data_IF_953233385419
#
_entry.id   IF_953233385419
#
_cell.length_a   1.000
_cell.length_b   1.000
_cell.length_c   1.000
_cell.angle_alpha   90.00
_cell.angle_beta   90.00
_cell.angle_gamma   90.00
#
_symmetry.space_group_name_H-M   'P 1'
#
loop_
_entity.id
_entity.type
_entity.pdbx_description
1 polymer ?
#
# COMPACT_ATOMS: atom_id res chain seq x y z
N UNK A 1 -11.94 -14.48 -27.99
CA UNK A 1 -12.50 -15.69 -27.03
C UNK A 1 -12.42 -15.58 -26.19
N UNK A 2 -14.26 -16.01 -25.20
CA UNK A 2 -14.27 -15.35 -24.60
C UNK A 2 -13.71 -16.47 -23.16
N UNK A 3 -12.92 -16.40 -21.80
CA UNK A 3 -12.60 -17.41 -21.04
C UNK A 3 -13.76 -17.64 -20.29
N UNK A 4 -13.78 -19.10 -19.92
CA UNK A 4 -14.83 -19.92 -19.34
C UNK A 4 -14.59 -19.59 -17.63
N UNK A 5 -14.11 -18.23 -17.35
CA UNK A 5 -13.80 -18.23 -15.79
C UNK A 5 -14.77 -17.33 -14.98
N UNK A 6 -15.63 -16.70 -15.73
CA UNK A 6 -16.69 -15.77 -14.95
C UNK A 6 -17.51 -16.73 -14.60
N UNK A 7 -17.63 -17.58 -13.84
CA UNK A 7 -18.49 -18.24 -12.66
C UNK A 7 -18.26 -17.75 -10.99
N UNK A 8 -17.61 -16.68 -10.94
CA UNK A 8 -17.15 -15.97 -9.46
C UNK A 8 -16.78 -14.31 -8.99
N UNK A 9 -17.09 -14.17 -10.43
CA UNK A 9 -17.62 -12.62 -10.69
C UNK A 9 -18.32 -12.32 -10.32
N UNK A 10 -18.30 -11.30 -8.48
CA UNK A 10 -19.41 -10.69 -8.52
C UNK A 10 -19.04 -9.20 -7.97
N UNK A 11 -19.86 -7.82 -8.60
CA UNK A 11 -19.35 -7.29 -8.20
C UNK A 11 -19.46 -6.57 -6.57
N UNK A 12 -20.03 -7.51 -5.85
CA UNK A 12 -19.30 -7.28 -4.25
C UNK A 12 -17.70 -7.92 -3.65
N UNK A 13 -17.02 -8.76 -4.88
CA UNK A 13 -15.70 -9.22 -4.94
C UNK A 13 -14.81 -8.87 -6.26
N UNK A 14 -15.03 -8.23 -7.23
CA UNK A 14 -14.12 -7.21 -7.88
C UNK A 14 -13.97 -6.43 -7.31
N UNK A 15 -12.93 -5.88 -6.11
CA UNK A 15 -12.78 -4.88 -5.81
C UNK A 15 -11.08 -5.39 -5.35
N UNK A 16 -9.99 -4.29 -5.44
CA UNK A 16 -8.49 -4.54 -4.88
C UNK A 16 -8.65 -3.14 -3.66
N UNK A 17 -7.86 -3.30 -3.07
CA UNK A 17 -7.90 -2.25 -1.86
C UNK A 17 -5.91 -2.03 -2.14
N UNK A 18 -6.29 -0.69 -2.25
CA UNK A 18 -4.77 0.09 -2.67
C UNK A 18 -4.37 1.01 -1.51
N UNK A 19 -3.35 0.77 -1.09
CA UNK A 19 -2.26 1.62 -0.30
C UNK A 19 -1.93 2.73 -0.85
N UNK A 20 -1.30 3.93 -0.91
CA UNK A 20 -1.31 5.01 -1.19
C UNK A 20 -0.18 5.43 -0.29
N UNK A 21 0.95 5.53 -0.28
CA UNK A 21 2.25 6.51 0.48
C UNK A 21 2.79 7.65 -0.27
N UNK A 22 2.45 8.92 0.55
CA UNK A 22 2.92 10.12 0.27
C UNK A 22 4.11 10.70 0.64
N UNK A 23 4.88 11.50 0.30
CA UNK A 23 6.29 12.15 0.25
C UNK A 23 7.21 10.59 1.29
N UNK A 24 7.68 9.50 0.14
CA UNK A 24 8.15 8.46 0.99
C UNK A 24 9.65 9.11 1.01
N UNK A 25 10.53 8.65 1.67
CA UNK A 25 11.85 9.09 2.23
C UNK A 25 12.55 7.59 2.13
N UNK A 26 11.57 6.38 2.56
CA UNK A 26 12.33 4.73 3.00
C UNK A 26 11.24 3.96 2.13
N UNK A 27 11.81 3.15 1.77
CA UNK A 27 11.40 2.24 1.18
C UNK A 27 11.77 0.88 0.84
N UNK A 28 12.03 -0.10 2.36
CA UNK A 28 12.29 -1.35 2.11
C UNK A 28 11.66 -3.20 2.44
N UNK A 29 10.82 -2.59 1.38
CA UNK A 29 9.67 -3.79 0.59
C UNK A 29 10.08 -4.41 -0.36
N UNK A 30 10.19 -5.61 -0.43
CA UNK A 30 9.95 -6.78 -1.78
C UNK A 30 8.00 -6.08 -2.64
N UNK A 31 9.02 -6.47 -4.20
CA UNK A 31 7.59 -6.50 -4.79
C UNK A 31 6.43 -6.95 -4.71
N UNK A 32 6.28 -8.13 -4.13
CA UNK A 32 5.62 -8.63 -3.63
C UNK A 32 5.05 -9.35 -2.21
N UNK A 33 4.10 -9.45 -1.71
CA UNK A 33 3.85 -9.86 -0.36
C UNK A 33 2.52 -10.89 0.11
N UNK A 34 2.16 -11.58 0.55
CA UNK A 34 1.28 -12.32 1.17
C UNK A 34 1.03 -12.49 2.44
N UNK A 35 0.40 -12.38 2.93
CA UNK A 35 -0.46 -12.10 4.16
C UNK A 35 0.40 -11.04 5.08
N UNK A 36 -0.25 -9.76 4.86
CA UNK A 36 0.54 -8.80 5.35
C UNK A 36 -0.36 -8.11 6.33
N UNK A 37 0.59 -7.53 7.48
CA UNK A 37 -0.52 -6.90 8.36
C UNK A 37 0.40 -5.76 8.60
N UNK A 38 -0.12 -3.93 8.47
CA UNK A 38 0.46 -2.86 8.38
C UNK A 38 -0.06 -2.31 9.61
N UNK A 39 1.03 -1.46 10.39
CA UNK A 39 0.66 -1.03 11.27
C UNK A 39 1.87 0.25 11.29
N UNK A 40 1.30 1.69 11.81
CA UNK A 40 2.14 2.96 12.27
C UNK A 40 2.93 2.45 13.65
N UNK A 41 4.05 2.66 13.58
CA UNK A 41 5.24 1.86 14.70
C UNK A 41 5.91 3.71 15.04
N UNK A 42 6.27 3.97 16.59
CA UNK A 42 7.22 4.79 16.94
C UNK A 42 8.51 4.56 16.73
N UNK A 43 8.89 6.06 16.49
CA UNK A 43 10.68 5.84 16.36
C UNK A 43 11.00 4.85 17.08
N UNK A 44 10.93 4.52 18.40
CA UNK A 44 11.95 3.97 19.03
C UNK A 44 12.02 2.65 18.71
N UNK A 45 11.10 2.22 17.77
CA UNK A 45 11.15 0.54 17.47
C UNK A 45 11.44 0.16 15.79
N UNK A 46 11.91 1.74 15.20
CA UNK A 46 12.83 1.18 14.08
C UNK A 46 13.98 0.73 14.23
N UNK A 47 14.51 -0.07 13.35
CA UNK A 47 15.93 -1.12 12.89
C UNK A 47 16.68 0.00 13.20
N UNK A 48 17.95 0.24 13.89
CA UNK A 48 19.15 0.68 14.18
C UNK A 48 19.86 1.07 12.86
N UNK A 49 19.44 -0.11 11.78
CA UNK A 49 19.96 -0.07 10.74
C UNK A 49 19.26 0.94 9.60
N UNK A 50 18.61 1.39 9.82
CA UNK A 50 17.45 2.45 9.46
C UNK A 50 18.07 4.06 9.73
N UNK A 51 18.45 4.54 8.72
CA UNK A 51 18.76 6.21 9.41
C UNK A 51 17.76 6.97 9.57
N UNK A 52 17.55 7.39 11.05
CA UNK A 52 16.36 8.59 11.58
C UNK A 52 16.23 9.45 11.40
N UNK A 53 17.39 9.75 10.71
CA UNK A 53 16.92 11.28 9.77
C UNK A 53 16.27 11.15 9.02
N UNK A 54 15.74 10.31 8.17
CA UNK A 54 14.41 9.88 7.53
C UNK A 54 12.91 10.21 7.90
N UNK A 55 13.14 10.03 9.11
CA UNK A 55 11.81 10.62 9.91
C UNK A 55 11.37 11.88 10.04
N UNK A 56 12.45 12.82 9.44
CA UNK A 56 12.57 14.21 9.99
C UNK A 56 10.92 14.93 9.86
N UNK A 57 10.56 15.82 10.06
CA UNK A 57 9.37 16.51 9.03
C UNK A 57 7.89 16.00 9.55
N UNK A 58 8.16 15.32 10.63
CA UNK A 58 6.84 14.57 11.34
C UNK A 58 6.57 13.26 10.09
N UNK A 59 6.69 12.80 9.17
CA UNK A 59 7.25 11.85 8.89
C UNK A 59 6.66 10.57 9.87
N UNK A 60 5.77 8.95 9.07
CA UNK A 60 5.25 8.40 9.68
C UNK A 60 6.12 7.38 9.65
N UNK A 61 6.32 6.34 10.44
CA UNK A 61 6.93 4.76 9.82
C UNK A 61 5.60 3.64 9.86
N UNK A 62 5.73 2.96 9.02
CA UNK A 62 4.75 2.01 8.34
C UNK A 62 6.02 0.91 8.41
N UNK A 63 5.25 -0.28 9.31
CA UNK A 63 5.66 -1.53 9.58
C UNK A 63 4.80 -2.27 8.79
N UNK A 64 5.27 -3.19 8.02
CA UNK A 64 4.82 -4.16 6.76
C UNK A 64 5.22 -5.36 7.45
N UNK A 65 4.10 -6.56 8.00
CA UNK A 65 4.56 -7.54 8.50
C UNK A 65 4.13 -8.88 7.84
N UNK A 66 4.73 -10.05 7.36
CA UNK A 66 4.34 -11.46 7.17
C UNK A 66 4.66 -12.00 8.09
N UNK A 67 4.23 -13.50 8.23
CA UNK A 67 4.64 -14.51 9.35
C UNK A 67 5.82 -14.65 9.53
N UNK A 68 7.32 -14.16 8.26
CA UNK A 68 8.56 -14.34 8.58
C UNK A 68 9.30 -13.05 8.62
N UNK A 69 8.27 -11.91 8.08
CA UNK A 69 9.76 -11.16 7.55
C UNK A 69 8.74 -9.47 8.36
N UNK A 70 9.81 -8.99 8.74
CA UNK A 70 9.16 -7.36 9.08
C UNK A 70 10.28 -6.30 7.64
N UNK A 71 9.32 -5.04 7.37
CA UNK A 71 9.73 -4.55 6.31
C UNK A 71 9.20 -3.28 6.92
N UNK A 72 9.95 -2.27 6.28
CA UNK A 72 10.14 -0.90 6.64
C UNK A 72 9.49 0.38 5.38
N UNK A 73 8.63 0.99 5.86
CA UNK A 73 8.16 2.16 4.88
C UNK A 73 8.23 3.97 5.62
N UNK A 74 8.94 4.31 4.90
CA UNK A 74 9.05 5.65 5.73
C UNK A 74 8.16 6.89 4.86
N UNK A 75 7.23 7.75 4.90
CA UNK A 75 6.63 8.50 4.27
C UNK A 75 5.63 9.42 5.29
N UNK A 76 5.29 10.49 4.38
CA UNK A 76 4.45 11.60 5.04
C UNK A 76 2.98 10.84 5.40
N UNK A 77 2.29 10.18 5.02
CA UNK A 77 1.37 9.28 5.68
C UNK A 77 1.25 8.05 4.23
N UNK A 78 -0.49 7.56 4.77
CA UNK A 78 -0.71 6.51 4.08
C UNK A 78 -2.55 6.48 3.92
N UNK A 79 -2.88 6.42 2.65
CA UNK A 79 -3.77 6.76 1.49
C UNK A 79 -4.38 4.93 1.80
N UNK A 80 -5.60 4.80 2.30
CA UNK A 80 -5.96 3.50 1.65
C UNK A 80 -7.38 3.41 0.98
N UNK A 81 -7.87 2.86 0.02
CA UNK A 81 -8.78 3.14 -1.33
C UNK A 81 -9.22 1.78 -1.54
N UNK A 82 -10.47 1.47 -2.30
CA UNK A 82 -10.94 0.23 -2.83
C UNK A 82 -11.02 1.15 -4.55
N UNK A 83 -10.99 -0.31 -5.37
CA UNK A 83 -11.05 0.36 -6.69
C UNK A 83 -10.98 -0.90 -7.72
N UNK A 84 -12.44 -0.97 -8.33
CA UNK A 84 -13.09 -1.88 -9.42
C UNK A 84 -11.60 -2.51 -9.95
N UNK A 85 -11.59 -3.51 -10.07
CA UNK A 85 -10.30 -4.46 -11.12
C UNK A 85 -9.94 -4.08 -12.42
N UNK A 86 -11.52 -3.66 -13.08
CA UNK A 86 -11.57 -3.20 -14.35
C UNK A 86 -10.43 -1.85 -14.71
N UNK A 87 -10.26 -1.41 -13.79
CA UNK A 87 -9.07 -0.41 -13.97
C UNK A 87 -7.73 -0.51 -12.88
N UNK A 88 -7.19 -1.80 -13.01
CA UNK A 88 -5.93 -2.52 -12.57
C UNK A 88 -4.58 -1.75 -12.67
N UNK A 89 -4.75 -1.45 -14.08
CA UNK A 89 -3.64 -1.10 -14.77
C UNK A 89 -2.94 0.40 -14.73
N UNK A 90 -3.98 1.27 -13.48
CA UNK A 90 -3.50 2.34 -13.08
C UNK A 90 -2.07 2.87 -12.82
N UNK A 91 -1.19 2.14 -12.38
CA UNK A 91 0.10 2.37 -12.29
C UNK A 91 1.02 2.99 -13.52
N UNK A 92 0.61 2.29 -14.34
CA UNK A 92 1.04 2.44 -16.22
C UNK A 92 0.00 3.68 -16.79
N UNK A 93 -0.91 3.59 -16.38
CA UNK A 93 -1.99 4.82 -17.35
C UNK A 93 -2.00 5.66 -16.11
N UNK A 94 -1.24 6.80 -17.40
CA UNK A 94 -0.86 8.26 -16.71
C UNK A 94 -1.98 9.16 -16.38
N UNK A 95 -3.49 8.49 -17.90
CA UNK A 95 -4.45 9.32 -17.37
C UNK A 95 -5.31 9.42 -16.62
N UNK A 96 -5.25 8.15 -15.68
CA UNK A 96 -6.34 8.04 -14.52
C UNK A 96 -5.76 8.54 -13.19
N UNK A 97 -5.08 9.31 -13.40
CA UNK A 97 -4.22 10.60 -12.28
C UNK A 97 -4.60 9.83 -10.39
N UNK A 98 -4.33 8.17 -10.68
CA UNK A 98 -4.57 7.97 -9.36
C UNK A 98 -5.98 8.25 -8.65
N UNK A 99 -6.97 8.17 -9.50
CA UNK A 99 -8.25 8.58 -9.21
C UNK A 99 -9.09 7.20 -8.41
N UNK A 100 -9.23 7.51 -7.30
CA UNK A 100 -9.77 5.92 -6.38
C UNK A 100 -11.31 6.06 -6.60
N UNK A 101 -12.26 4.59 -6.96
CA UNK A 101 -13.54 4.64 -6.45
C UNK A 101 -13.86 5.25 -5.32
N UNK A 102 -13.18 4.57 -3.98
CA UNK A 102 -13.77 5.04 -2.77
C UNK A 102 -12.69 5.42 -1.51
N UNK A 103 -12.16 6.20 -1.01
CA UNK A 103 -11.26 6.19 0.44
C UNK A 103 -12.17 5.59 1.27
N UNK A 104 -11.21 4.99 2.11
CA UNK A 104 -11.49 4.29 3.20
C UNK A 104 -10.61 4.77 4.23
N UNK A 105 -9.53 5.17 4.10
CA UNK A 105 -8.68 5.65 5.08
C UNK A 105 -7.71 7.08 4.97
N UNK A 106 -7.53 7.95 5.70
CA UNK A 106 -6.05 8.81 5.72
C UNK A 106 -5.45 8.90 6.33
N UNK A 107 -4.30 8.24 6.71
CA UNK A 107 -3.69 9.14 8.01
C UNK A 107 -2.51 9.94 7.63
#
# INVERSE_FOLDING_TARGET
>A
MAYPEEKEYSPETSFNIDLELWDVSFIGIPTSLENIKIQQIPLDLLPENIDKDLCKYDRKIFEISTPTNKYYIIAGGLLIAVNRWEKEDRIFDNHLNLEHDKILLKV
#
